data_IF_236533438474
#
_entry.id   IF_236533438474
#
_cell.length_a   1.000
_cell.length_b   1.000
_cell.length_c   1.000
_cell.angle_alpha   90.00
_cell.angle_beta   90.00
_cell.angle_gamma   90.00
#
_symmetry.space_group_name_H-M   'P 1'
#
loop_
_entity.id
_entity.type
_entity.pdbx_description
1 polymer ?
#
# COMPACT_ATOMS: atom_id res chain seq x y z
N UNK A 1 -2.77 6.67 -20.58
CA UNK A 1 -3.58 6.40 -20.11
C UNK A 1 -4.55 8.34 -19.28
N UNK A 2 -3.98 8.98 -18.65
CA UNK A 2 -4.11 9.54 -17.67
C UNK A 2 -4.89 10.85 -18.71
N UNK A 3 -3.65 10.84 -19.87
CA UNK A 3 -3.86 11.62 -20.96
C UNK A 3 -4.79 11.70 -21.57
N UNK A 4 -5.20 10.47 -21.95
CA UNK A 4 -6.02 9.96 -22.67
C UNK A 4 -7.39 10.04 -22.37
N UNK A 5 -7.71 9.40 -21.36
CA UNK A 5 -8.85 9.63 -20.87
C UNK A 5 -8.47 10.27 -18.53
N UNK A 6 -8.66 11.87 -19.35
CA UNK A 6 -8.94 12.84 -18.30
C UNK A 6 -9.71 12.51 -17.31
N UNK A 7 -9.41 12.07 -15.59
CA UNK A 7 -10.63 12.30 -14.41
C UNK A 7 -11.21 13.29 -14.32
N UNK A 8 -12.56 13.36 -14.32
CA UNK A 8 -13.61 14.40 -13.72
C UNK A 8 -13.76 14.29 -12.64
N UNK A 9 -12.74 14.45 -11.60
CA UNK A 9 -12.80 14.05 -10.63
C UNK A 9 -11.34 14.18 -9.59
N UNK A 10 -11.58 14.62 -8.40
CA UNK A 10 -10.30 15.18 -7.66
C UNK A 10 -10.05 14.18 -6.35
N UNK A 11 -8.79 13.86 -6.74
CA UNK A 11 -8.67 13.12 -5.08
C UNK A 11 -7.46 13.38 -4.58
N UNK A 12 -7.02 13.57 -3.41
CA UNK A 12 -5.65 13.83 -2.50
C UNK A 12 -5.34 13.20 -1.33
N UNK A 13 -4.33 13.52 -0.90
CA UNK A 13 -3.50 12.82 -0.01
C UNK A 13 -3.98 13.88 1.73
N UNK A 14 -4.71 14.87 1.19
CA UNK A 14 -4.68 15.89 2.18
C UNK A 14 -5.84 15.17 3.67
N UNK A 15 -6.67 14.03 2.99
CA UNK A 15 -7.02 13.41 4.38
C UNK A 15 -6.24 12.92 5.01
N UNK A 16 -5.11 11.76 4.94
CA UNK A 16 -4.29 12.08 5.43
C UNK A 16 -3.21 12.71 6.41
N UNK A 17 -3.21 14.04 5.70
CA UNK A 17 -2.41 14.72 6.15
C UNK A 17 -3.30 15.33 7.50
N UNK A 18 -4.63 15.83 7.41
CA UNK A 18 -5.24 16.24 8.19
C UNK A 18 -5.78 15.49 9.33
N UNK A 19 -6.37 14.14 8.92
CA UNK A 19 -6.86 13.41 9.97
C UNK A 19 -5.50 12.81 10.68
N UNK A 20 -4.53 12.27 10.19
CA UNK A 20 -3.55 11.54 10.50
C UNK A 20 -2.40 12.14 11.06
N UNK A 21 -1.51 12.74 9.97
CA UNK A 21 -0.25 13.00 10.10
C UNK A 21 -0.50 14.65 11.23
N UNK A 22 -1.15 15.78 10.46
CA UNK A 22 -1.14 16.52 11.64
C UNK A 22 -1.71 16.23 13.12
N UNK A 23 -2.47 15.31 13.79
CA UNK A 23 -2.78 15.01 14.37
C UNK A 23 -2.02 13.94 15.49
N UNK A 24 -1.20 13.54 14.90
CA UNK A 24 -0.05 13.06 15.52
C UNK A 24 1.06 14.05 15.72
N UNK A 25 1.68 14.49 14.54
CA UNK A 25 2.20 15.79 14.83
C UNK A 25 2.03 16.68 16.07
N UNK A 26 0.69 16.96 16.03
CA UNK A 26 0.66 18.04 17.30
C UNK A 26 0.54 17.01 18.70
N UNK A 27 0.82 16.19 18.34
CA UNK A 27 1.43 14.98 20.05
C UNK A 27 2.25 15.44 20.13
N UNK A 28 3.13 14.92 18.93
CA UNK A 28 4.28 14.35 19.17
C UNK A 28 5.44 15.39 19.37
N UNK A 29 5.27 16.73 18.63
CA UNK A 29 6.21 18.17 19.35
C UNK A 29 6.05 18.33 20.59
N UNK A 30 5.89 17.76 21.67
CA UNK A 30 5.76 17.89 22.86
C UNK A 30 6.75 16.61 24.01
N UNK A 31 6.96 15.99 22.71
CA UNK A 31 8.24 14.65 23.18
C UNK A 31 9.77 14.95 22.66
N UNK A 32 10.46 14.17 23.05
CA UNK A 32 11.76 14.58 22.88
C UNK A 32 11.85 13.30 21.85
N UNK A 33 11.50 12.20 22.37
CA UNK A 33 11.68 10.61 21.41
C UNK A 33 9.86 10.09 21.31
N UNK A 34 9.74 9.64 19.83
CA UNK A 34 8.52 9.40 19.60
C UNK A 34 9.02 7.45 19.21
N UNK A 35 8.27 6.59 20.17
CA UNK A 35 8.56 5.29 19.57
C UNK A 35 7.33 4.78 18.68
N UNK A 36 7.56 3.78 17.71
CA UNK A 36 6.54 3.71 17.20
C UNK A 36 6.85 2.30 16.61
N UNK A 37 5.49 1.46 16.14
CA UNK A 37 5.81 0.46 15.91
C UNK A 37 5.71 -0.09 14.48
N UNK A 38 6.63 0.86 13.73
CA UNK A 38 7.16 -0.18 12.39
C UNK A 38 8.22 -0.69 12.46
N UNK A 39 7.93 -1.61 11.21
CA UNK A 39 8.70 -2.72 10.48
C UNK A 39 8.82 -2.47 8.97
N UNK A 40 10.22 -2.90 9.03
CA UNK A 40 10.72 -2.85 7.40
C UNK A 40 9.60 -3.29 6.41
N UNK A 41 9.50 -4.99 6.66
CA UNK A 41 8.66 -6.22 6.36
C UNK A 41 7.04 -5.52 6.11
N UNK A 42 6.74 -4.57 6.44
CA UNK A 42 5.62 -3.82 6.12
C UNK A 42 5.44 -3.27 5.07
N UNK A 43 6.70 -2.98 4.06
CA UNK A 43 7.22 -2.73 2.88
C UNK A 43 6.84 -1.25 2.55
N UNK A 44 6.70 -0.80 1.19
CA UNK A 44 6.54 0.68 0.33
C UNK A 44 7.79 1.53 1.20
N UNK A 45 7.70 2.61 1.86
CA UNK A 45 8.25 3.82 1.89
C UNK A 45 9.57 3.19 3.37
N UNK A 46 8.81 1.91 4.24
CA UNK A 46 9.53 1.78 5.33
C UNK A 46 10.58 0.37 4.96
N UNK A 47 10.35 -0.05 3.68
CA UNK A 47 11.63 -0.86 3.24
C UNK A 47 12.56 -0.41 2.48
N UNK A 48 12.69 0.89 2.41
CA UNK A 48 13.30 1.38 1.16
C UNK A 48 14.74 2.28 2.28
N UNK A 49 16.42 1.36 1.50
CA UNK A 49 16.84 1.92 2.30
C UNK A 49 17.08 3.42 2.50
N UNK A 50 18.04 4.05 3.38
CA UNK A 50 18.25 5.62 3.52
C UNK A 50 19.68 5.63 3.05
N UNK A 51 20.17 6.72 2.52
CA UNK A 51 20.96 6.68 1.61
C UNK A 51 22.48 7.06 2.61
N UNK A 52 22.25 7.28 3.91
CA UNK A 52 22.90 7.95 5.00
C UNK A 52 23.20 6.35 6.08
N UNK A 53 23.35 5.09 5.42
CA UNK A 53 23.38 4.06 6.62
C UNK A 53 23.08 4.24 7.42
N UNK A 54 22.54 5.08 8.26
CA UNK A 54 21.80 5.21 9.51
C UNK A 54 21.07 4.21 10.40
N UNK A 55 21.22 3.25 11.22
CA UNK A 55 20.58 2.38 11.90
C UNK A 55 18.84 2.41 12.01
N UNK A 56 18.43 1.92 11.08
CA UNK A 56 16.95 2.43 10.48
C UNK A 56 15.96 2.53 12.21
N UNK A 57 16.30 1.69 13.21
CA UNK A 57 15.67 1.55 14.30
C UNK A 57 15.88 2.40 15.41
N UNK A 58 16.62 3.68 15.13
CA UNK A 58 16.55 4.46 15.77
C UNK A 58 16.86 5.62 14.84
N UNK A 59 16.68 7.20 14.61
CA UNK A 59 16.83 8.20 13.80
C UNK A 59 16.38 9.55 14.37
N UNK A 60 17.54 10.49 14.04
CA UNK A 60 16.75 12.17 15.03
C UNK A 60 16.06 12.65 13.61
N UNK A 61 15.42 13.24 13.57
CA UNK A 61 14.72 14.18 12.70
C UNK A 61 15.77 15.40 12.64
N UNK A 62 15.00 16.00 11.51
CA UNK A 62 16.00 17.66 11.21
C UNK A 62 15.01 18.64 11.94
N UNK A 63 13.97 18.17 13.45
CA UNK A 63 14.24 19.03 14.73
C UNK A 63 14.57 18.87 15.56
N UNK A 64 15.58 18.33 15.61
CA UNK A 64 16.29 17.09 17.21
C UNK A 64 15.13 16.59 17.61
N UNK A 65 14.23 15.49 17.20
CA UNK A 65 13.15 14.56 17.92
C UNK A 65 13.96 13.70 17.15
N UNK A 66 14.07 12.80 18.36
CA UNK A 66 14.85 11.07 18.11
C UNK A 66 13.04 10.30 17.78
N UNK A 67 13.47 9.40 16.97
CA UNK A 67 12.51 8.03 16.77
C UNK A 67 13.05 6.89 16.56
N UNK A 68 12.72 6.48 17.48
CA UNK A 68 12.98 4.88 17.66
C UNK A 68 11.85 3.86 17.39
N UNK A 69 12.65 2.85 16.61
CA UNK A 69 11.57 1.58 16.22
C UNK A 69 12.20 0.33 16.77
N UNK A 70 11.71 -0.05 17.75
CA UNK A 70 12.34 -1.29 18.42
C UNK A 70 12.28 -2.32 17.69
N UNK A 71 10.85 -2.40 16.90
CA UNK A 71 10.56 -3.48 15.85
C UNK A 71 11.08 -3.78 14.28
N UNK A 72 11.76 -2.60 14.11
CA UNK A 72 12.16 -2.24 12.90
C UNK A 72 12.56 -3.83 11.88
N UNK A 73 13.42 -4.56 12.51
CA UNK A 73 14.07 -5.65 12.13
C UNK A 73 13.16 -7.25 12.20
N UNK A 74 11.92 -6.97 12.98
CA UNK A 74 11.46 -7.78 13.16
C UNK A 74 10.63 -8.30 11.58
N UNK A 75 11.07 -9.85 11.46
CA UNK A 75 10.47 -10.19 9.81
C UNK A 75 8.69 -10.69 10.30
N UNK A 76 8.10 -10.62 8.81
CA UNK A 76 6.92 -11.37 9.23
C UNK A 76 6.64 -13.14 9.99
N UNK A 77 8.15 -13.28 9.29
CA UNK A 77 8.06 -14.76 10.09
C UNK A 77 8.37 -14.69 11.55
N UNK A 78 9.15 -13.68 12.33
CA UNK A 78 8.98 -13.41 13.70
C UNK A 78 7.57 -13.00 14.46
N UNK A 79 7.25 -12.35 13.77
CA UNK A 79 5.61 -11.89 14.22
C UNK A 79 4.51 -13.08 13.97
N UNK A 80 4.46 -14.15 12.97
CA UNK A 80 3.85 -15.31 13.48
C UNK A 80 4.12 -16.23 14.11
N UNK A 81 5.65 -16.46 14.63
CA UNK A 81 6.21 -17.13 15.52
C UNK A 81 5.74 -16.75 16.46
N UNK A 82 5.84 -15.44 16.86
CA UNK A 82 5.06 -14.72 18.03
C UNK A 82 3.90 -15.08 18.71
N UNK A 83 3.07 -14.75 17.70
CA UNK A 83 1.15 -15.41 17.81
C UNK A 83 1.38 -15.86 18.14
N UNK A 84 1.54 -17.61 17.44
CA UNK A 84 1.35 -18.54 17.65
C UNK A 84 2.13 -19.10 19.11
N UNK A 85 3.18 -18.43 19.52
CA UNK A 85 3.87 -19.00 20.74
C UNK A 85 2.78 -18.42 22.00
N UNK A 86 2.69 -17.42 21.95
CA UNK A 86 1.72 -16.77 22.99
C UNK A 86 0.10 -16.97 23.19
N UNK A 87 -0.42 -17.68 21.89
CA UNK A 87 -1.62 -17.58 21.70
C UNK A 87 -2.37 -16.20 21.84
N UNK A 88 -1.89 -15.63 20.49
CA UNK A 88 -2.06 -13.92 20.31
C UNK A 88 -3.49 -13.99 18.95
N UNK A 89 -4.50 -13.30 19.46
CA UNK A 89 -5.54 -13.28 18.41
C UNK A 89 -5.12 -11.78 18.14
N UNK A 90 -5.11 -11.66 16.80
CA UNK A 90 -5.72 -10.66 15.82
C UNK A 90 -6.80 -9.59 16.00
N UNK A 91 -6.96 -8.62 15.62
CA UNK A 91 -8.18 -8.34 15.33
C UNK A 91 -9.40 -8.92 14.10
N UNK A 92 -10.61 -8.22 14.24
CA UNK A 92 -11.46 -9.57 13.46
C UNK A 92 -11.23 -8.91 12.00
N UNK A 93 -10.98 -7.93 11.45
CA UNK A 93 -10.41 -7.05 10.21
C UNK A 93 -9.34 -8.34 9.54
N UNK A 94 -8.17 -8.98 10.48
CA UNK A 94 -7.57 -9.74 9.99
C UNK A 94 -8.11 -11.75 10.21
N UNK A 95 -8.86 -11.43 11.12
CA UNK A 95 -8.89 -12.88 11.22
C UNK A 95 -10.59 -13.63 11.10
N UNK A 96 -10.88 -12.63 11.06
CA UNK A 96 -12.99 -12.91 10.12
C UNK A 96 -13.14 -12.25 8.55
N UNK A 97 -12.48 -11.01 8.29
CA UNK A 97 -12.73 -10.08 7.57
C UNK A 97 -11.55 -10.50 6.36
N UNK A 98 -10.30 -11.11 7.03
CA UNK A 98 -9.51 -11.32 5.51
C UNK A 98 -8.84 -9.93 4.98
N UNK A 99 -8.58 -9.43 5.92
CA UNK A 99 -7.82 -8.21 5.61
C UNK A 99 -6.33 -8.38 5.20
N UNK A 100 -5.16 -8.10 4.88
CA UNK A 100 -3.97 -8.41 4.96
C UNK A 100 -3.48 -7.05 5.64
N UNK A 101 -4.62 -5.66 5.21
CA UNK A 101 -3.76 -4.75 5.77
C UNK A 101 -4.41 -4.19 6.50
N UNK A 102 -4.71 -3.79 8.15
CA UNK A 102 -5.54 -2.78 8.28
C UNK A 102 -5.02 -0.76 7.53
N UNK A 103 -6.04 -0.32 7.64
CA UNK A 103 -5.89 1.12 6.96
C UNK A 103 -6.93 1.73 6.93
N UNK A 104 -7.14 2.82 6.70
CA UNK A 104 -8.61 3.52 6.37
C UNK A 104 -9.36 2.90 5.36
N UNK A 105 -10.36 2.42 5.20
CA UNK A 105 -11.12 1.55 5.02
C UNK A 105 -11.75 2.29 3.61
N UNK A 106 -11.72 1.24 2.13
CA UNK A 106 -11.91 2.51 0.97
C UNK A 106 -10.98 3.61 1.13
N UNK A 107 -9.90 3.31 1.38
CA UNK A 107 -8.80 4.64 0.90
C UNK A 107 -8.73 4.98 -0.74
N UNK A 108 -9.55 5.81 -1.52
CA UNK A 108 -9.25 6.04 -2.91
C UNK A 108 -8.17 6.09 -3.31
N UNK A 109 -6.60 5.99 -2.70
CA UNK A 109 -5.59 5.91 -2.69
C UNK A 109 -4.64 4.63 -2.91
N UNK A 110 -5.31 3.74 -1.91
CA UNK A 110 -4.62 2.78 -2.05
C UNK A 110 -5.37 1.64 -3.33
N UNK A 111 -4.49 0.97 -3.60
CA UNK A 111 -4.59 0.33 -5.06
C UNK A 111 -5.40 -1.53 -4.70
N UNK A 112 -6.24 -1.50 -3.23
CA UNK A 112 -6.32 -3.14 -2.72
C UNK A 112 -8.01 -2.29 -1.96
N UNK A 113 -8.16 -0.65 -2.24
CA UNK A 113 -9.27 0.05 -1.93
C UNK A 113 -10.68 -1.52 -2.94
N UNK A 114 -10.93 -1.77 -3.31
CA UNK A 114 -12.30 -2.05 -3.97
C UNK A 114 -12.18 -3.54 -3.33
N UNK A 115 -10.89 -3.97 -3.53
CA UNK A 115 -10.85 -5.32 -3.16
C UNK A 115 -11.08 -5.49 -1.23
N UNK A 116 -10.73 -4.83 -0.84
CA UNK A 116 -10.89 -4.61 0.38
C UNK A 116 -12.26 -4.47 0.97
N UNK A 117 -12.95 -3.81 0.04
CA UNK A 117 -14.63 -3.40 0.51
C UNK A 117 -14.79 -4.39 -0.02
N UNK A 118 -14.96 -5.39 -0.96
CA UNK A 118 -15.85 -6.53 -1.58
C UNK A 118 -15.20 -7.73 0.02
N UNK A 119 -13.85 -8.03 0.52
CA UNK A 119 -13.53 -8.83 1.60
C UNK A 119 -14.69 -8.01 3.14
N UNK A 120 -14.92 -6.99 3.74
CA UNK A 120 -15.61 -6.39 4.39
C UNK A 120 -17.40 -6.32 4.37
N UNK A 121 -17.20 -6.34 3.14
CA UNK A 121 -18.92 -5.95 2.47
C UNK A 121 -19.66 -7.00 3.28
N UNK A 122 -19.82 -8.94 3.65
CA UNK A 122 -20.68 -9.11 4.44
C UNK A 122 -20.85 -8.84 6.28
N UNK A 123 -19.59 -7.73 6.21
CA UNK A 123 -19.18 -7.67 8.15
C UNK A 123 -20.09 -5.89 8.20
N UNK A 124 -19.45 -5.45 7.24
CA UNK A 124 -19.89 -3.66 7.52
C UNK A 124 -20.35 -3.36 6.22
N UNK A 125 -21.88 -3.65 5.85
CA UNK A 125 -22.12 -3.20 4.56
C UNK A 125 -22.59 -1.65 4.81
N UNK A 126 -22.74 -0.74 5.23
CA UNK A 126 -22.74 0.20 5.76
C UNK A 126 -21.53 1.57 5.26
N UNK A 127 -20.36 0.87 5.69
CA UNK A 127 -19.04 1.33 5.48
C UNK A 127 -18.78 1.31 4.21
N UNK A 128 -19.23 0.05 3.37
CA UNK A 128 -19.07 -0.28 2.04
C UNK A 128 -19.71 0.77 0.95
N UNK A 129 -21.10 1.03 1.76
CA UNK A 129 -21.64 1.53 0.84
C UNK A 129 -21.36 3.08 0.91
N UNK A 130 -21.36 3.81 2.10
CA UNK A 130 -20.39 4.96 2.50
C UNK A 130 -19.20 5.31 1.33
N UNK A 131 -18.49 4.64 1.33
CA UNK A 131 -16.98 4.39 0.37
C UNK A 131 -17.42 4.39 -0.80
N UNK A 132 -18.26 3.81 -1.28
CA UNK A 132 -19.11 3.94 -2.68
C UNK A 132 -19.70 5.14 -3.24
N UNK A 133 -20.71 5.90 -2.12
CA UNK A 133 -20.71 6.95 -2.21
C UNK A 133 -20.34 8.43 -2.62
N UNK A 134 -18.85 8.37 -1.58
CA UNK A 134 -17.73 9.46 -1.21
C UNK A 134 -17.17 9.20 -2.57
N UNK A 135 -16.16 7.57 -3.20
CA UNK A 135 -15.05 7.71 -4.15
C UNK A 135 -15.74 6.86 -5.19
N UNK A 136 -16.72 6.21 -5.29
CA UNK A 136 -17.21 5.59 -6.18
C UNK A 136 -16.76 5.87 -7.57
N UNK A 137 -16.37 7.19 -8.26
CA UNK A 137 -15.80 7.55 -9.56
C UNK A 137 -14.15 6.97 -9.23
N UNK A 138 -13.51 7.23 -8.13
CA UNK A 138 -12.40 6.82 -8.27
C UNK A 138 -11.70 5.33 -8.72
N UNK A 139 -12.91 5.34 -7.87
CA UNK A 139 -12.60 3.25 -7.86
C UNK A 139 -13.21 2.75 -9.24
N UNK A 140 -14.06 3.46 -9.74
CA UNK A 140 -14.25 2.79 -11.44
C UNK A 140 -13.24 3.48 -12.65
N UNK A 141 -12.77 4.43 -12.03
CA UNK A 141 -11.61 4.99 -12.81
C UNK A 141 -10.10 4.29 -12.55
N UNK A 142 -10.03 3.61 -11.46
CA UNK A 142 -8.76 2.50 -11.11
C UNK A 142 -9.37 1.24 -11.81
N UNK A 143 -10.50 0.89 -11.95
CA UNK A 143 -10.37 -0.43 -12.56
C UNK A 143 -10.61 -0.33 -14.07
N UNK A 144 -10.96 0.68 -14.61
CA UNK A 144 -10.60 1.07 -16.21
C UNK A 144 -9.16 1.16 -16.24
N UNK A 145 -8.55 1.87 -15.23
CA UNK A 145 -7.06 2.19 -15.72
C UNK A 145 -6.08 0.60 -15.49
N UNK A 146 -6.74 -0.06 -14.53
CA UNK A 146 -6.51 -1.61 -14.45
C UNK A 146 -6.30 -2.44 -15.40
N UNK A 147 -7.99 -2.47 -16.41
CA UNK A 147 -7.64 -2.85 -17.47
C UNK A 147 -7.24 -2.91 -18.55
N UNK A 148 -7.06 -1.17 -18.58
CA UNK A 148 -6.32 -1.06 -19.94
C UNK A 148 -4.67 -1.37 -19.90
N UNK A 149 -3.95 -1.28 -18.47
CA UNK A 149 -2.88 -1.43 -18.25
C UNK A 149 -2.61 -2.78 -18.31
N UNK A 150 -3.48 -3.95 -18.63
CA UNK A 150 -3.51 -5.41 -18.39
C UNK A 150 -3.64 -5.80 -20.33
N UNK A 151 -4.38 -5.25 -20.73
CA UNK A 151 -4.24 -5.05 -22.54
C UNK A 151 -3.15 -4.61 -22.91
N UNK A 152 -2.11 -3.63 -22.60
CA UNK A 152 -1.04 -2.58 -23.12
C UNK A 152 0.47 -3.78 -22.18
N UNK A 153 0.02 -4.30 -21.74
CA UNK A 153 0.97 -5.69 -21.40
C UNK A 153 0.99 -6.64 -21.93
N UNK A 154 -0.43 -7.47 -22.32
CA UNK A 154 -0.87 -8.13 -23.23
C UNK A 154 0.00 -8.13 -25.01
N UNK A 155 -0.15 -7.11 -25.58
CA UNK A 155 0.14 -6.64 -26.75
C UNK A 155 1.26 -6.32 -26.50
N UNK A 156 2.07 -6.24 -25.64
CA UNK A 156 3.74 -5.49 -25.09
C UNK A 156 4.39 -7.02 -25.24
N UNK A 157 3.81 -8.13 -25.13
CA UNK A 157 4.55 -9.47 -24.57
C UNK A 157 3.98 -10.14 -26.21
N UNK A 158 2.83 -9.91 -26.62
CA UNK A 158 2.40 -10.58 -27.82
C UNK A 158 3.74 -9.64 -29.06
N UNK A 159 3.71 -8.49 -29.30
CA UNK A 159 4.99 -8.07 -29.97
C UNK A 159 6.12 -8.62 -29.51
N UNK A 160 6.74 -8.82 -28.59
CA UNK A 160 8.07 -9.47 -27.77
C UNK A 160 8.40 -10.55 -28.81
N UNK A 161 7.04 -11.75 -28.36
CA UNK A 161 7.15 -13.11 -28.74
C UNK A 161 7.50 -12.92 -30.56
N UNK A 162 6.62 -12.02 -31.37
CA UNK A 162 6.70 -11.89 -32.70
C UNK A 162 7.81 -11.44 -32.89
N UNK A 163 8.95 -10.78 -32.07
CA UNK A 163 10.34 -10.36 -32.46
C UNK A 163 10.95 -11.37 -32.48
N UNK A 164 10.90 -12.31 -31.31
CA UNK A 164 11.73 -13.53 -30.79
C UNK A 164 11.50 -14.36 -32.08
N UNK A 165 9.68 -14.80 -32.92
CA UNK A 165 10.17 -15.77 -33.38
C UNK A 165 10.58 -15.14 -35.48
N UNK A 166 10.91 -13.85 -35.19
CA UNK A 166 11.85 -13.20 -36.57
C UNK A 166 12.77 -13.74 -36.28
N UNK A 167 13.53 -13.57 -35.10
CA UNK A 167 14.93 -13.45 -34.96
C UNK A 167 15.40 -15.37 -35.08
N UNK A 168 14.83 -16.17 -34.78
CA UNK A 168 15.01 -17.46 -35.39
C UNK A 168 14.66 -18.20 -36.74
N UNK A 169 14.20 -16.85 -37.26
CA UNK A 169 14.58 -17.24 -39.47
C UNK A 169 15.93 -16.77 -39.60
N UNK A 170 16.48 -15.74 -38.76
CA UNK A 170 17.84 -15.46 -39.20
C UNK A 170 18.92 -16.65 -39.09
N UNK A 171 18.82 -17.17 -38.41
CA UNK A 171 19.44 -18.42 -37.71
C UNK A 171 19.77 -19.65 -38.58
N UNK A 172 18.79 -19.62 -39.70
CA UNK A 172 18.49 -20.33 -40.70
C UNK A 172 19.27 -20.11 -41.74
N UNK A 173 19.93 -18.80 -42.34
CA UNK A 173 20.63 -18.80 -43.04
C UNK A 173 22.52 -18.54 -43.29
N UNK A 174 23.16 -19.60 -42.92
CA UNK A 174 24.48 -19.88 -42.98
C UNK A 174 24.50 -21.40 -43.62
#
# INVERSE_FOLDING_TARGET
FIEEYPPDFQISADCCVHCKKNVAHKIQKDYEMVITGERRDEGGMRSVPRKDNTALCFTETSSGQFRLRPLYYVSDRDKEWYKEYYGIRYSDAYEVYGLTRTGCCGCPISYKAVDDLELIRPYEPNVVKAAWNIFGKSYEYRKQYNEYKQMRMAQEKEAAANVEGQMSLKDFIE
#
